data_IF_412077343032
#
_entry.id   IF_412077343032
#
_cell.length_a   1.000
_cell.length_b   1.000
_cell.length_c   1.000
_cell.angle_alpha   90.00
_cell.angle_beta   90.00
_cell.angle_gamma   90.00
#
_symmetry.space_group_name_H-M   'P 1'
#
loop_
_entity.id
_entity.type
_entity.pdbx_description
1 polymer ?
#
# COMPACT_ATOMS: atom_id res chain seq x y z
N UNK A 1 13.74 -7.74 -10.76
CA UNK A 1 11.76 -8.25 -10.92
C UNK A 1 11.20 -8.59 -12.27
N UNK A 2 11.14 -10.13 -12.81
CA UNK A 2 11.05 -10.25 -13.75
C UNK A 2 9.29 -11.03 -14.29
N UNK A 3 9.01 -11.09 -14.86
CA UNK A 3 7.53 -11.58 -15.55
C UNK A 3 7.21 -12.80 -14.88
N UNK A 4 7.98 -13.82 -14.12
CA UNK A 4 7.65 -14.98 -13.71
C UNK A 4 7.24 -14.66 -11.97
N UNK A 5 7.45 -13.39 -11.84
CA UNK A 5 6.78 -13.03 -10.33
C UNK A 5 5.44 -12.29 -10.47
N UNK A 6 4.69 -12.27 -11.61
CA UNK A 6 3.38 -11.94 -11.73
C UNK A 6 2.38 -13.80 -12.01
N UNK A 7 2.08 -13.66 -11.01
CA UNK A 7 0.78 -14.57 -11.11
C UNK A 7 -0.37 -14.46 -11.97
N UNK A 8 -0.77 -14.57 -12.85
CA UNK A 8 -2.19 -14.25 -13.94
C UNK A 8 -2.95 -14.84 -13.26
N UNK A 9 -3.03 -16.22 -12.73
CA UNK A 9 -4.45 -16.53 -12.53
C UNK A 9 -4.79 -16.16 -10.86
N UNK A 10 -3.89 -15.73 -10.14
CA UNK A 10 -4.45 -15.53 -8.76
C UNK A 10 -4.71 -13.93 -8.94
N UNK A 11 -3.75 -13.20 -9.58
CA UNK A 11 -3.92 -12.02 -9.48
C UNK A 11 -2.90 -10.99 -8.89
N UNK A 12 -2.05 -11.75 -8.41
CA UNK A 12 -0.99 -11.66 -7.32
C UNK A 12 0.76 -11.18 -8.11
N UNK A 13 1.25 -10.12 -7.64
CA UNK A 13 2.51 -9.52 -8.10
C UNK A 13 3.44 -10.37 -6.69
N UNK A 14 4.46 -11.21 -6.96
CA UNK A 14 5.23 -11.76 -5.66
C UNK A 14 6.45 -11.63 -5.92
N UNK A 15 7.50 -10.96 -5.12
CA UNK A 15 8.97 -11.22 -5.50
C UNK A 15 9.54 -11.07 -3.60
N UNK A 16 10.66 -11.76 -3.25
CA UNK A 16 11.67 -11.20 -2.29
C UNK A 16 12.00 -9.67 -2.46
N UNK A 17 12.16 -9.23 -1.28
CA UNK A 17 12.70 -7.51 -0.86
C UNK A 17 13.93 -7.79 -0.55
N UNK A 18 14.87 -7.52 -1.71
CA UNK A 18 16.47 -8.01 -1.52
C UNK A 18 17.38 -7.18 -0.16
N UNK A 19 16.59 -5.67 0.31
CA UNK A 19 16.93 -5.65 1.47
C UNK A 19 17.15 -6.61 2.86
N UNK A 20 15.97 -6.86 2.75
CA UNK A 20 15.23 -7.99 4.22
C UNK A 20 14.98 -9.34 3.95
N UNK A 21 15.24 -9.65 2.61
CA UNK A 21 14.94 -11.15 2.27
C UNK A 21 13.33 -11.62 2.40
N UNK A 22 12.59 -11.10 2.76
CA UNK A 22 11.29 -10.62 3.10
C UNK A 22 10.46 -11.15 1.70
N UNK A 23 9.58 -11.78 1.85
CA UNK A 23 8.46 -12.22 0.67
C UNK A 23 7.91 -10.85 0.49
N UNK A 24 6.81 -10.78 -0.40
CA UNK A 24 6.09 -9.86 -0.61
C UNK A 24 4.88 -9.89 -1.97
N UNK A 25 3.48 -10.17 -1.53
CA UNK A 25 2.43 -10.41 -2.16
C UNK A 25 1.40 -9.17 -2.12
N UNK A 26 1.77 -8.54 -3.53
CA UNK A 26 0.55 -7.10 -3.90
C UNK A 26 -0.31 -8.20 -4.68
N UNK A 27 -1.69 -7.68 -4.64
CA UNK A 27 -2.76 -7.86 -5.56
C UNK A 27 -2.54 -6.81 -6.17
N UNK A 28 -3.14 -7.79 -8.02
CA UNK A 28 -2.79 -7.14 -8.91
C UNK A 28 -4.57 -6.60 -9.11
N UNK A 29 -4.85 -4.90 -9.17
CA UNK A 29 -5.94 -4.12 -9.34
C UNK A 29 -6.03 -3.93 -10.93
N UNK A 30 -6.98 -3.57 -11.49
CA UNK A 30 -7.39 -3.22 -12.71
C UNK A 30 -6.39 -2.14 -13.33
N UNK A 31 -5.91 -1.36 -12.83
CA UNK A 31 -5.10 -0.62 -13.71
C UNK A 31 -3.52 -0.66 -13.96
N UNK A 32 -3.33 -1.45 -12.43
CA UNK A 32 -1.35 -2.37 -12.41
C UNK A 32 -1.57 -3.46 -13.13
N UNK A 33 -2.23 -4.23 -13.51
CA UNK A 33 -2.95 -5.08 -14.75
C UNK A 33 -2.92 -4.49 -16.10
N UNK A 34 -3.71 -3.77 -16.41
CA UNK A 34 -3.58 -2.96 -17.22
C UNK A 34 -1.88 -2.63 -17.99
N UNK A 35 -1.10 -2.32 -17.25
CA UNK A 35 0.14 -1.67 -17.00
C UNK A 35 1.32 -2.52 -16.73
N UNK A 36 0.71 -3.81 -16.98
CA UNK A 36 1.71 -5.22 -16.75
C UNK A 36 1.69 -5.86 -18.05
N UNK A 37 0.68 -5.60 -18.52
CA UNK A 37 -0.04 -6.30 -20.03
C UNK A 37 0.72 -5.64 -20.87
N UNK A 38 1.54 -4.73 -20.34
CA UNK A 38 2.05 -3.60 -21.66
C UNK A 38 3.46 -4.23 -21.37
N UNK A 39 3.79 -4.65 -20.80
CA UNK A 39 5.53 -5.15 -20.37
C UNK A 39 5.76 -6.36 -21.17
N UNK A 40 7.19 -6.75 -21.01
CA UNK A 40 7.73 -8.00 -21.44
C UNK A 40 6.86 -8.99 -21.00
N UNK A 41 6.42 -10.21 -21.52
CA UNK A 41 6.10 -11.73 -21.31
C UNK A 41 6.84 -12.34 -20.38
N UNK A 42 8.14 -12.11 -20.94
CA UNK A 42 9.34 -13.18 -20.32
C UNK A 42 10.26 -12.32 -19.97
N UNK A 43 11.42 -12.58 -18.76
CA UNK A 43 12.30 -12.21 -18.54
C UNK A 43 12.08 -10.60 -17.71
N UNK A 44 13.05 -9.93 -17.58
CA UNK A 44 12.91 -8.54 -16.79
C UNK A 44 11.40 -7.75 -17.17
N UNK A 45 10.63 -7.42 -16.27
CA UNK A 45 9.09 -6.64 -16.41
C UNK A 45 10.50 -4.80 -17.36
N UNK A 46 11.41 -4.76 -16.76
CA UNK A 46 11.95 -3.41 -16.92
C UNK A 46 13.49 -3.88 -17.54
N UNK A 47 13.75 -4.46 -18.81
CA UNK A 47 15.19 -4.62 -19.08
C UNK A 47 15.98 -3.53 -19.03
N UNK A 48 15.80 -2.07 -19.66
CA UNK A 48 17.04 -1.77 -19.62
C UNK A 48 17.17 -1.16 -17.86
N UNK A 49 16.24 -1.30 -17.06
CA UNK A 49 16.40 -0.63 -15.41
C UNK A 49 17.16 -1.81 -14.98
N UNK A 50 17.04 -3.34 -15.72
CA UNK A 50 18.00 -3.90 -15.14
C UNK A 50 19.31 -3.79 -15.17
N UNK A 51 19.89 -3.25 -16.40
CA UNK A 51 20.82 -2.77 -16.54
C UNK A 51 21.79 -1.74 -15.95
N UNK A 52 21.00 -1.22 -15.24
CA UNK A 52 21.62 0.13 -14.38
C UNK A 52 21.80 -0.35 -13.00
N UNK A 53 23.06 0.39 -12.51
CA UNK A 53 23.49 0.37 -10.84
C UNK A 53 22.47 1.01 -10.25
N UNK A 54 21.71 0.74 -8.89
CA UNK A 54 21.65 1.45 -8.11
C UNK A 54 21.16 3.27 -7.96
N UNK A 55 23.00 3.80 -8.17
CA UNK A 55 22.58 4.79 -7.94
C UNK A 55 22.31 5.44 -9.66
N UNK A 56 22.72 4.57 -10.87
CA UNK A 56 22.21 5.14 -12.02
C UNK A 56 21.08 5.61 -12.23
N UNK A 57 19.94 4.75 -11.84
CA UNK A 57 18.75 4.83 -11.59
C UNK A 57 18.28 5.85 -10.87
N UNK A 58 18.62 6.74 -9.81
CA UNK A 58 18.38 7.57 -9.44
C UNK A 58 18.71 8.69 -10.04
N UNK A 59 20.06 8.80 -10.45
CA UNK A 59 20.35 10.09 -11.25
C UNK A 59 19.54 9.87 -12.59
N UNK A 60 19.22 8.74 -13.35
CA UNK A 60 18.51 8.96 -14.25
C UNK A 60 16.73 9.73 -13.72
N UNK A 61 16.51 9.40 -12.82
CA UNK A 61 15.21 9.68 -12.50
C UNK A 61 15.15 11.00 -12.54
N UNK A 62 16.23 11.82 -11.37
CA UNK A 62 16.53 13.19 -11.34
C UNK A 62 16.57 14.23 -12.38
N UNK A 63 17.16 12.93 -13.52
CA UNK A 63 17.40 14.12 -14.62
C UNK A 63 16.33 14.10 -15.46
N UNK A 64 15.54 13.41 -15.33
CA UNK A 64 13.70 13.39 -16.43
C UNK A 64 12.84 13.99 -15.52
N UNK A 65 13.06 14.29 -14.15
CA UNK A 65 12.09 15.31 -13.24
C UNK A 65 12.87 16.78 -13.54
N UNK A 66 13.80 16.78 -14.02
CA UNK A 66 14.41 18.37 -14.06
C UNK A 66 14.01 18.52 -16.08
N UNK A 67 13.98 17.96 -16.24
CA UNK A 67 13.86 17.97 -18.13
C UNK A 67 11.97 18.85 -18.21
N UNK A 68 11.26 17.93 -16.98
CA UNK A 68 10.07 17.94 -16.90
C UNK A 68 10.11 19.20 -15.89
N UNK A 69 10.80 19.64 -15.44
CA UNK A 69 10.40 21.19 -14.35
C UNK A 69 9.95 20.69 -13.31
N UNK A 70 10.00 19.38 -12.67
CA UNK A 70 9.64 18.98 -11.51
C UNK A 70 10.93 18.49 -10.48
N UNK A 71 10.77 19.39 -9.27
CA UNK A 71 11.67 19.71 -7.95
C UNK A 71 11.37 18.99 -7.02
N UNK A 72 12.32 19.12 -6.20
CA UNK A 72 12.16 18.57 -4.51
C UNK A 72 11.94 16.72 -4.53
N UNK A 73 11.50 16.14 -5.74
CA UNK A 73 11.50 14.74 -5.76
C UNK A 73 12.41 13.80 -5.82
N UNK A 74 12.42 12.63 -5.20
CA UNK A 74 13.08 11.34 -5.35
C UNK A 74 12.46 10.30 -5.72
N UNK A 75 12.98 9.33 -6.31
CA UNK A 75 12.40 8.06 -5.63
C UNK A 75 11.60 7.23 -4.93
N UNK A 76 12.46 8.69 -3.90
CA UNK A 76 11.72 7.70 -2.14
C UNK A 76 10.18 8.63 -2.26
N UNK A 77 10.52 9.69 -2.70
CA UNK A 77 8.83 10.49 -2.72
C UNK A 77 7.90 9.99 -2.95
N UNK A 78 8.04 9.09 -4.29
CA UNK A 78 6.50 7.96 -4.90
C UNK A 78 6.32 7.15 -3.30
N UNK A 79 6.99 6.60 -2.36
CA UNK A 79 6.67 5.70 -1.45
C UNK A 79 6.27 6.54 -0.50
N UNK A 80 6.63 8.07 -0.19
CA UNK A 80 5.80 8.86 0.70
C UNK A 80 4.43 9.23 0.16
N UNK A 81 4.55 9.27 -0.91
CA UNK A 81 3.15 10.04 -1.30
C UNK A 81 1.95 8.49 -1.33
N UNK A 82 2.44 7.69 -1.94
CA UNK A 82 1.67 6.03 -1.27
C UNK A 82 1.58 5.76 -0.53
N UNK A 83 2.49 6.21 1.10
CA UNK A 83 1.80 5.77 2.39
C UNK A 83 0.87 7.38 2.85
N UNK A 84 0.99 8.20 2.60
CA UNK A 84 0.08 9.26 2.57
C UNK A 84 -1.52 8.94 2.26
N UNK A 85 -1.21 8.41 0.70
CA UNK A 85 -2.47 7.85 0.06
C UNK A 85 -3.34 6.80 0.93
N UNK A 86 -2.66 5.56 1.28
CA UNK A 86 -2.92 4.88 1.58
C UNK A 86 -3.61 4.70 3.28
N UNK A 87 -2.96 5.89 3.66
CA UNK A 87 -3.63 6.26 5.26
C UNK A 87 -4.74 7.01 4.99
N UNK A 88 -4.88 8.53 3.96
CA UNK A 88 -6.05 8.91 3.58
C UNK A 88 -7.14 8.24 3.63
N UNK A 89 -7.35 7.09 2.35
CA UNK A 89 -8.38 6.43 2.40
C UNK A 89 -8.48 5.03 2.89
N UNK A 90 -8.10 4.82 4.59
CA UNK A 90 -8.31 3.94 5.46
C UNK A 90 -7.43 2.67 5.33
N UNK A 91 -6.97 2.50 4.44
CA UNK A 91 -6.11 1.16 3.81
C UNK A 91 -5.68 0.40 5.29
N UNK A 92 -6.19 -0.37 5.50
CA UNK A 92 -5.95 -1.17 6.72
C UNK A 92 -3.55 -0.71 6.72
N UNK A 93 -3.74 -0.46 8.05
CA UNK A 93 -2.26 -0.22 8.26
C UNK A 93 -1.55 -1.32 8.19
N UNK A 94 -1.73 -2.54 8.85
CA UNK A 94 -0.72 -3.82 8.30
C UNK A 94 -0.84 -4.14 6.89
N UNK A 95 -1.47 -3.62 6.01
CA UNK A 95 -1.37 -4.04 4.62
C UNK A 95 -0.31 -3.03 4.08
N UNK A 96 -0.41 -1.91 4.51
CA UNK A 96 0.48 -1.06 4.05
C UNK A 96 1.59 -1.18 4.39
N UNK A 97 2.31 -1.24 5.88
CA UNK A 97 3.23 -2.19 6.35
C UNK A 97 3.67 -3.25 5.57
N UNK A 98 3.40 -3.62 5.69
CA UNK A 98 3.59 -5.34 4.12
C UNK A 98 3.30 -5.04 2.99
N UNK A 99 3.35 -3.82 2.30
CA UNK A 99 3.23 -3.26 0.69
C UNK A 99 4.59 -2.15 0.83
N UNK A 100 4.88 -1.54 1.73
CA UNK A 100 6.31 -0.65 1.98
C UNK A 100 7.16 -1.36 2.26
N UNK A 101 7.04 -2.57 3.38
CA UNK A 101 7.90 -3.33 3.89
C UNK A 101 8.57 -2.47 5.16
N UNK A 102 7.51 -1.57 5.85
CA UNK A 102 8.13 -1.21 6.79
C UNK A 102 8.04 -2.19 8.29
N UNK A 103 8.88 -2.04 8.88
CA UNK A 103 9.53 -2.97 10.19
C UNK A 103 8.29 -2.98 11.69
N UNK A 104 7.65 -1.71 11.10
CA UNK A 104 7.15 -0.96 12.54
C UNK A 104 5.81 0.02 12.71
N UNK A 105 5.21 0.26 13.50
CA UNK A 105 4.47 1.32 13.53
C UNK A 105 4.60 2.61 12.78
N UNK A 106 5.45 2.73 13.50
CA UNK A 106 6.45 3.88 13.68
C UNK A 106 6.81 4.43 12.81
N UNK A 107 7.91 3.48 11.84
CA UNK A 107 8.28 3.84 10.86
C UNK A 107 7.36 4.54 9.69
N UNK A 108 6.05 3.50 9.18
CA UNK A 108 4.79 3.59 8.77
C UNK A 108 4.06 5.21 8.96
N UNK A 109 3.99 5.59 10.06
CA UNK A 109 3.60 6.80 10.47
C UNK A 109 4.69 8.02 9.80
N UNK A 110 5.95 7.95 10.51
CA UNK A 110 6.68 8.56 9.77
C UNK A 110 6.68 8.68 7.88
N UNK A 111 6.26 7.95 7.31
CA UNK A 111 5.98 7.64 5.86
C UNK A 111 4.51 8.59 5.58
N UNK A 112 3.66 8.81 6.69
CA UNK A 112 2.68 9.56 6.09
C UNK A 112 2.19 10.59 6.98
N UNK A 113 3.32 11.00 7.71
CA UNK A 113 3.31 11.83 8.59
C UNK A 113 2.43 13.52 8.06
N UNK A 114 2.49 13.89 6.90
CA UNK A 114 1.66 15.03 6.17
C UNK A 114 0.56 14.43 5.65
N UNK A 115 0.05 13.32 6.30
CA UNK A 115 -1.20 12.87 5.80
C UNK A 115 -2.23 14.10 6.67
N UNK A 116 -3.10 14.59 5.94
CA UNK A 116 -4.64 14.97 7.04
C UNK A 116 -5.94 14.06 6.90
N UNK A 117 -6.23 14.20 8.09
CA UNK A 117 -7.41 13.28 8.81
C UNK A 117 -8.27 14.27 9.51
N UNK A 118 -9.01 14.09 8.52
CA UNK A 118 -10.50 14.71 9.03
C UNK A 118 -11.07 13.47 9.62
N UNK A 119 -11.38 13.90 11.17
CA UNK A 119 -11.99 12.85 11.79
C UNK A 119 -13.35 13.03 11.63
N UNK A 120 -13.39 11.46 11.28
CA UNK A 120 -15.86 11.47 11.27
C UNK A 120 -15.94 11.61 12.78
N UNK A 121 -17.38 12.28 12.63
CA UNK A 121 -18.35 12.10 13.61
C UNK A 121 -18.47 10.90 14.54
N UNK A 122 -18.41 10.99 15.56
CA UNK A 122 -18.39 9.82 16.64
C UNK A 122 -19.77 8.94 16.18
N UNK A 123 -20.71 9.83 15.95
CA UNK A 123 -22.08 8.77 15.51
C UNK A 123 -21.92 7.64 14.80
N UNK A 124 -21.10 8.00 13.87
CA UNK A 124 -20.95 6.56 12.67
C UNK A 124 -20.48 5.85 13.05
N UNK A 125 -19.78 5.57 15.04
CA UNK A 125 -19.07 4.78 15.50
C UNK A 125 -20.00 4.17 16.76
N UNK A 126 -21.70 4.77 17.15
CA UNK A 126 -21.92 4.50 17.87
C UNK A 126 -22.56 3.33 18.58
N UNK A 127 -22.75 2.33 17.35
CA UNK A 127 -22.90 1.09 17.55
C UNK A 127 -22.06 -0.10 17.60
N UNK A 128 -20.62 0.27 17.92
CA UNK A 128 -19.05 0.26 18.96
C UNK A 128 -19.07 0.30 20.15
N UNK A 129 -20.17 1.26 20.60
CA UNK A 129 -20.23 2.14 22.24
C UNK A 129 -20.67 1.23 22.63
N UNK A 130 -20.32 0.67 24.12
CA UNK A 130 -21.01 -0.44 24.88
C UNK A 130 -21.34 0.55 25.88
N UNK A 131 -22.87 0.31 26.49
CA UNK A 131 -23.08 1.26 27.49
C UNK A 131 -22.89 0.69 28.69
N UNK A 132 -22.09 1.65 29.82
CA UNK A 132 -21.80 1.45 31.36
C UNK A 132 -22.59 0.60 31.44
N UNK A 133 -23.65 0.95 31.53
CA UNK A 133 -25.11 0.70 32.55
C UNK A 133 -25.79 -0.80 32.10
N UNK A 134 -25.16 -1.40 31.49
CA UNK A 134 -25.40 -3.21 31.22
C UNK A 134 -26.35 -2.97 30.64
N UNK A 135 -27.77 -2.30 30.35
CA UNK A 135 -29.22 -2.23 30.18
C UNK A 135 -29.48 -3.38 29.05
N UNK A 136 -28.37 -2.92 27.78
CA UNK A 136 -28.30 -3.12 26.40
C UNK A 136 -28.41 -4.99 26.36
N UNK A 137 -27.59 -5.61 26.80
CA UNK A 137 -27.43 -7.26 26.62
C UNK A 137 -28.47 -7.83 26.68
N UNK A 138 -29.64 -7.14 27.75
CA UNK A 138 -30.87 -8.39 27.94
C UNK A 138 -31.90 -8.62 26.88
N UNK A 139 -32.31 -7.21 26.57
CA UNK A 139 -33.23 -7.58 25.20
C UNK A 139 -32.65 -7.77 24.00
N UNK A 140 -30.97 -8.30 23.40
CA UNK A 140 -31.02 -9.12 22.41
C UNK A 140 -31.14 -10.43 22.47
N UNK A 141 -31.05 -10.71 23.77
CA UNK A 141 -31.42 -12.70 23.42
C UNK A 141 -32.55 -13.03 23.48
N UNK A 142 -33.60 -12.04 24.16
CA UNK A 142 -35.47 -12.45 23.81
C UNK A 142 -35.50 -12.55 22.48
N UNK A 143 -35.13 -11.67 22.07
CA UNK A 143 -35.24 -11.92 20.39
C UNK A 143 -34.94 -13.11 19.30
N UNK A 144 -33.90 -13.41 19.96
CA UNK A 144 -33.00 -14.84 19.50
C UNK A 144 -33.93 -16.18 19.77
N UNK A 145 -34.95 -16.06 21.00
CA UNK A 145 -35.73 -17.64 21.72
C UNK A 145 -37.12 -17.81 20.89
N UNK A 146 -37.38 -16.55 20.14
CA UNK A 146 -38.99 -16.21 19.57
C UNK A 146 -38.66 -16.25 18.06
N UNK A 147 -37.84 -16.62 17.59
CA UNK A 147 -37.86 -16.79 15.50
C UNK A 147 -37.12 -18.02 15.18
#
# INVERSE_FOLDING_TARGET
>A
MTAENVNWENRVLSYFRQKTGQPCFLRIGTELETLLRKLPAHGFLFPRMATLRDKDRSAEFCRRCRLLKIEGVSLHSYRYAWAERAFKAGYAERFAQAALGHSSSAVHYGYAKNAEVICPPLENHADKIIPLDGKNGIEREENRKTA
#
